data_IF_132256887248
#
_entry.id   IF_132256887248
#
_cell.length_a   1.000
_cell.length_b   1.000
_cell.length_c   1.000
_cell.angle_alpha   90.00
_cell.angle_beta   90.00
_cell.angle_gamma   90.00
#
_symmetry.space_group_name_H-M   'P 1'
#
loop_
_entity.id
_entity.type
_entity.pdbx_description
1 polymer ?
#
# COMPACT_ATOMS: atom_id res chain seq x y z
N UNK A 1 -15.55 22.55 -5.15
CA UNK A 1 -15.26 22.36 -3.71
C UNK A 1 -16.92 22.05 -3.39
N UNK A 2 -17.50 23.37 -3.86
CA UNK A 2 -18.88 23.77 -3.48
C UNK A 2 -20.06 22.11 -4.04
N UNK A 3 -19.47 22.10 -5.37
CA UNK A 3 -20.69 20.83 -6.67
C UNK A 3 -20.31 19.58 -5.35
N UNK A 4 -19.14 19.48 -5.27
CA UNK A 4 -18.41 17.88 -4.54
C UNK A 4 -19.14 18.00 -3.15
N UNK A 5 -19.32 19.10 -2.39
CA UNK A 5 -20.02 18.85 -1.23
C UNK A 5 -21.16 18.50 -1.03
N UNK A 6 -22.23 19.06 -1.76
CA UNK A 6 -23.24 19.15 -1.99
C UNK A 6 -23.39 17.56 -2.41
N UNK A 7 -22.81 17.75 -3.79
CA UNK A 7 -23.34 16.16 -4.05
C UNK A 7 -22.85 14.82 -3.25
N UNK A 8 -22.04 15.21 -2.52
CA UNK A 8 -21.76 14.30 -1.46
C UNK A 8 -22.77 14.22 0.14
N UNK A 9 -23.28 14.96 -0.17
CA UNK A 9 -24.63 15.36 1.40
C UNK A 9 -25.47 14.79 0.55
N UNK A 10 -25.89 14.82 -0.66
CA UNK A 10 -27.17 14.65 -1.44
C UNK A 10 -27.10 12.70 -1.38
N UNK A 11 -25.57 12.08 -2.16
CA UNK A 11 -25.68 10.60 -2.24
C UNK A 11 -25.56 10.26 -0.73
N UNK A 12 -25.31 10.76 0.02
CA UNK A 12 -25.43 9.86 1.82
C UNK A 12 -26.51 10.32 2.13
N UNK A 13 -27.81 10.98 1.96
CA UNK A 13 -28.98 11.69 3.00
C UNK A 13 -28.72 12.51 4.07
N UNK A 14 -27.65 13.25 3.83
CA UNK A 14 -27.34 13.84 4.89
C UNK A 14 -27.56 15.51 4.84
N UNK A 15 -27.83 16.03 6.30
CA UNK A 15 -27.63 17.57 5.80
C UNK A 15 -26.57 18.19 7.05
N UNK A 16 -25.58 17.21 7.27
CA UNK A 16 -24.10 17.55 7.79
C UNK A 16 -23.49 16.33 8.00
N UNK A 17 -22.01 16.72 7.77
CA UNK A 17 -21.32 15.28 7.67
C UNK A 17 -20.41 15.81 8.74
N UNK A 18 -19.84 14.97 9.91
CA UNK A 18 -19.22 15.38 10.91
C UNK A 18 -17.81 15.35 10.52
N UNK A 19 -16.86 15.15 9.40
CA UNK A 19 -15.50 15.63 9.34
C UNK A 19 -15.86 15.88 7.83
N UNK A 20 -15.04 16.36 7.09
CA UNK A 20 -15.23 16.82 5.05
C UNK A 20 -13.08 17.17 5.27
N UNK A 21 -12.86 16.06 4.21
CA UNK A 21 -11.26 15.73 4.06
C UNK A 21 -11.25 16.53 2.49
N UNK A 22 -9.98 17.05 2.50
CA UNK A 22 -8.97 17.54 1.07
C UNK A 22 -8.94 15.99 0.86
N UNK A 23 -8.63 15.43 -0.45
CA UNK A 23 -8.29 14.49 -0.67
C UNK A 23 -6.99 14.64 -1.47
N UNK A 24 -5.98 13.96 -0.69
CA UNK A 24 -4.65 13.95 -2.02
C UNK A 24 -4.13 15.42 -2.19
N UNK A 25 -4.53 16.38 -1.79
CA UNK A 25 -3.21 17.52 -2.26
C UNK A 25 -2.35 17.64 -2.74
N UNK A 26 -1.75 16.71 -2.41
CA UNK A 26 -0.48 17.02 -3.12
C UNK A 26 -0.17 16.49 -4.37
N UNK A 27 -1.47 15.67 -5.25
CA UNK A 27 -1.61 15.67 -6.69
C UNK A 27 -1.02 17.16 -7.54
N UNK A 28 -1.45 18.26 -6.92
CA UNK A 28 -0.81 19.42 -7.77
C UNK A 28 0.31 19.17 -8.04
N UNK A 29 1.05 19.05 -6.69
CA UNK A 29 2.86 19.34 -6.16
C UNK A 29 3.17 18.09 -7.67
N UNK A 30 2.68 16.91 -7.97
CA UNK A 30 3.12 15.92 -8.24
C UNK A 30 3.14 16.24 -10.11
N UNK A 31 1.66 16.79 -10.34
CA UNK A 31 1.47 17.63 -11.75
C UNK A 31 2.36 18.86 -11.51
N UNK A 32 2.98 19.88 -10.78
CA UNK A 32 3.70 20.81 -10.91
C UNK A 32 5.37 19.98 -11.00
N UNK A 33 5.50 19.30 -10.79
CA UNK A 33 6.78 18.29 -10.73
C UNK A 33 7.02 17.98 -11.82
N UNK A 34 6.02 17.03 -13.08
CA UNK A 34 5.90 16.81 -14.00
C UNK A 34 6.24 17.63 -15.00
N UNK A 35 5.81 18.77 -14.91
CA UNK A 35 6.10 19.82 -15.48
C UNK A 35 7.15 20.63 -15.36
N UNK A 36 8.25 20.25 -14.42
CA UNK A 36 9.64 20.77 -14.06
C UNK A 36 9.22 22.71 -13.67
N UNK A 37 7.91 22.65 -12.69
CA UNK A 37 7.71 24.06 -12.02
C UNK A 37 8.80 24.06 -11.05
N UNK A 38 9.64 25.21 -10.89
CA UNK A 38 10.47 25.33 -9.71
C UNK A 38 9.98 24.72 -8.13
N UNK A 39 10.49 23.87 -6.92
CA UNK A 39 9.73 24.10 -5.78
C UNK A 39 9.41 24.76 -5.22
N UNK A 40 9.87 26.03 -5.16
CA UNK A 40 9.02 26.95 -4.22
C UNK A 40 8.19 27.37 -4.72
N UNK A 41 7.83 27.71 -6.24
CA UNK A 41 6.57 28.43 -6.79
C UNK A 41 5.36 27.78 -6.92
N UNK A 42 5.80 26.23 -6.93
CA UNK A 42 5.22 24.79 -6.42
C UNK A 42 3.87 25.22 -5.59
N UNK A 43 4.99 25.07 -4.35
CA UNK A 43 4.61 25.53 -2.86
C UNK A 43 3.86 26.65 -2.30
N UNK A 44 4.41 27.29 -3.04
CA UNK A 44 3.39 28.59 -2.44
C UNK A 44 2.15 28.59 -3.15
N UNK A 45 2.09 28.38 -4.60
CA UNK A 45 0.53 28.04 -4.98
C UNK A 45 0.02 27.03 -4.53
N UNK A 46 0.76 25.65 -4.23
CA UNK A 46 -0.03 24.66 -3.23
C UNK A 46 -0.49 24.95 -2.17
N UNK A 47 0.33 26.02 -1.13
CA UNK A 47 -1.04 26.39 0.34
C UNK A 47 -1.31 27.14 0.18
N UNK A 48 -1.40 28.45 -1.08
CA UNK A 48 -2.54 29.18 -1.11
C UNK A 48 -3.78 28.88 -1.33
N UNK A 49 -3.67 27.49 -2.53
CA UNK A 49 -5.09 26.51 -2.49
C UNK A 49 -5.45 25.66 -1.15
N UNK A 50 -4.40 25.53 -0.38
CA UNK A 50 -5.11 25.29 0.88
C UNK A 50 -5.70 25.71 1.64
N UNK A 51 -5.03 27.52 1.66
CA UNK A 51 -5.49 28.47 2.69
C UNK A 51 -7.21 28.85 1.94
N UNK A 52 -7.00 28.50 0.36
CA UNK A 52 -8.44 29.02 -0.11
C UNK A 52 -9.71 28.14 0.07
N UNK A 53 -9.36 26.96 0.18
CA UNK A 53 -9.92 25.54 0.85
C UNK A 53 -10.46 25.46 2.04
N UNK A 54 -9.57 26.41 3.05
CA UNK A 54 -9.78 26.24 4.51
C UNK A 54 -10.82 27.47 5.15
N UNK A 55 -11.12 28.62 3.97
CA UNK A 55 -12.13 29.55 4.02
C UNK A 55 -13.10 29.30 3.64
N UNK A 56 -13.27 27.94 2.44
CA UNK A 56 -14.18 27.97 2.16
C UNK A 56 -15.13 27.34 3.33
N UNK A 57 -14.37 26.03 3.32
CA UNK A 57 -15.10 24.73 4.79
C UNK A 57 -15.23 25.37 6.01
N UNK A 58 -14.76 26.85 6.66
CA UNK A 58 -15.05 27.93 7.51
C UNK A 58 -16.40 28.14 7.76
N UNK A 59 -16.59 28.65 6.12
CA UNK A 59 -17.54 29.45 6.02
C UNK A 59 -19.23 27.83 5.45
N UNK A 60 -18.93 26.84 5.17
CA UNK A 60 -19.28 25.49 5.00
C UNK A 60 -19.85 24.73 6.58
N UNK A 61 -18.80 25.44 7.44
CA UNK A 61 -19.13 24.76 8.78
C UNK A 61 -19.86 26.28 9.56
N UNK A 62 -19.96 27.05 8.84
CA UNK A 62 -21.14 28.50 10.12
C UNK A 62 -22.36 27.72 9.22
N UNK A 63 -22.51 27.40 7.82
CA UNK A 63 -23.74 26.77 7.22
C UNK A 63 -24.09 25.49 7.60
N UNK A 64 -23.47 24.93 8.81
CA UNK A 64 -23.87 23.73 9.01
C UNK A 64 -23.76 22.40 8.55
N UNK A 65 -23.10 22.95 7.19
CA UNK A 65 -22.79 21.48 6.37
C UNK A 65 -22.01 20.28 7.02
N UNK A 66 -21.00 21.06 7.30
CA UNK A 66 -19.48 20.19 8.19
C UNK A 66 -19.72 20.56 9.31
N UNK A 67 -19.08 19.73 10.35
CA UNK A 67 -19.05 20.20 12.28
C UNK A 67 -17.38 20.17 11.94
N UNK A 68 -16.27 20.39 11.32
CA UNK A 68 -14.87 19.81 11.43
C UNK A 68 -14.33 19.21 10.04
N UNK A 69 -13.83 19.71 9.78
CA UNK A 69 -13.05 19.16 8.25
C UNK A 69 -11.14 18.65 8.51
N UNK A 70 -10.58 18.03 7.72
CA UNK A 70 -8.84 18.30 7.73
C UNK A 70 -8.27 17.78 6.54
N UNK A 71 -7.20 16.69 6.44
CA UNK A 71 -6.64 16.51 5.14
C UNK A 71 -6.12 15.43 5.23
N UNK A 72 -6.40 14.76 4.24
CA UNK A 72 -5.72 12.83 3.45
C UNK A 72 -4.46 13.59 2.57
N UNK A 73 -3.51 13.14 3.40
CA UNK A 73 -2.29 12.84 2.63
C UNK A 73 -1.56 11.94 2.49
N UNK A 74 -1.20 11.17 2.03
CA UNK A 74 -0.37 10.02 1.40
C UNK A 74 1.19 10.66 1.75
N UNK A 75 1.54 11.88 2.21
CA UNK A 75 2.99 12.40 2.08
C UNK A 75 3.06 12.90 3.39
N UNK A 76 2.08 13.21 4.34
CA UNK A 76 2.53 14.00 5.50
C UNK A 76 3.19 12.51 6.20
N UNK A 77 3.44 11.65 6.27
CA UNK A 77 5.09 10.68 6.77
C UNK A 77 6.26 10.47 5.69
N UNK A 78 6.39 11.45 4.91
CA UNK A 78 7.17 11.83 3.68
C UNK A 78 8.49 12.40 4.38
N UNK A 79 9.79 12.37 3.70
CA UNK A 79 10.59 13.16 4.01
C UNK A 79 10.18 14.85 3.49
N UNK A 80 10.29 15.77 4.99
CA UNK A 80 9.66 17.09 4.21
C UNK A 80 10.67 17.70 3.01
N UNK A 81 11.86 17.83 2.82
CA UNK A 81 12.72 17.31 1.69
C UNK A 81 12.07 17.67 -0.05
N UNK A 82 11.34 16.49 0.27
CA UNK A 82 10.81 15.81 -0.77
C UNK A 82 9.48 17.08 -1.54
N UNK A 83 9.97 17.40 -3.12
CA UNK A 83 8.78 17.56 -4.17
C UNK A 83 7.72 17.96 -3.74
N UNK A 84 6.59 16.73 -3.54
CA UNK A 84 5.80 16.38 -3.02
C UNK A 84 5.20 16.55 -1.42
N UNK A 85 5.93 16.85 -0.60
CA UNK A 85 5.63 16.59 0.90
C UNK A 85 4.83 18.13 1.29
N UNK A 86 3.49 17.29 1.79
CA UNK A 86 2.80 18.27 2.45
C UNK A 86 2.68 18.07 4.02
N UNK A 87 3.27 19.60 4.36
CA UNK A 87 3.75 19.67 5.74
C UNK A 87 2.99 19.73 6.34
N UNK A 88 2.68 19.49 7.32
CA UNK A 88 1.30 19.49 8.46
C UNK A 88 1.96 20.78 9.73
N UNK A 89 3.30 21.10 9.84
CA UNK A 89 3.30 22.71 10.28
C UNK A 89 2.96 23.57 9.82
N UNK A 90 2.86 23.80 8.25
CA UNK A 90 2.39 24.99 7.23
C UNK A 90 1.22 24.88 7.78
N UNK A 91 0.52 23.72 7.55
CA UNK A 91 -1.08 23.35 7.61
C UNK A 91 -1.57 24.03 8.88
N UNK A 92 -1.07 23.55 9.71
CA UNK A 92 -1.24 24.48 11.13
C UNK A 92 -1.56 26.21 11.38
N UNK A 93 -0.61 26.70 10.37
CA UNK A 93 -0.12 28.04 10.53
C UNK A 93 -1.28 28.36 9.94
N UNK A 94 -1.55 28.08 8.56
CA UNK A 94 -2.74 28.35 7.42
C UNK A 94 -3.56 28.18 8.55
N UNK A 95 -4.16 27.50 8.79
CA UNK A 95 -5.58 27.20 9.95
C UNK A 95 -5.65 28.18 11.13
N UNK A 96 -4.65 28.94 11.72
CA UNK A 96 -4.49 29.95 12.28
C UNK A 96 -4.97 30.88 11.70
N UNK A 97 -4.12 31.05 10.53
CA UNK A 97 -3.88 32.50 10.13
C UNK A 97 -5.66 32.59 9.13
N UNK A 98 -5.86 32.01 8.84
CA UNK A 98 -7.84 32.26 8.56
C UNK A 98 -8.48 32.15 9.43
N UNK A 99 -8.26 31.21 10.51
CA UNK A 99 -9.10 31.62 11.90
C UNK A 99 -9.33 32.83 12.23
N UNK A 100 -7.83 33.63 12.18
CA UNK A 100 -7.73 34.71 12.74
C UNK A 100 -8.31 36.15 11.67
N UNK A 101 -8.25 35.56 10.41
CA UNK A 101 -8.68 36.56 9.45
C UNK A 101 -10.05 36.44 9.88
N UNK A 102 -10.73 35.24 9.50
CA UNK A 102 -12.09 35.20 10.28
C UNK A 102 -12.85 35.49 11.15
N UNK A 103 -12.42 36.08 12.21
CA UNK A 103 -12.37 36.38 13.67
C UNK A 103 -13.07 35.12 14.56
N UNK A 104 -12.69 33.89 14.34
CA UNK A 104 -13.15 32.88 14.55
C UNK A 104 -12.70 32.50 15.78
N UNK A 105 -13.32 31.89 17.02
CA UNK A 105 -12.85 31.40 18.41
C UNK A 105 -12.06 30.27 17.98
N UNK A 106 -12.46 29.17 17.26
CA UNK A 106 -11.68 27.91 17.43
C UNK A 106 -11.94 27.84 15.96
N UNK A 107 -10.80 27.10 15.31
CA UNK A 107 -10.75 26.68 13.69
C UNK A 107 -11.50 25.08 13.61
N UNK A 108 -12.04 25.06 12.48
CA UNK A 108 -12.65 23.46 12.36
C UNK A 108 -11.47 22.95 11.73
N UNK A 109 -10.17 22.73 11.29
CA UNK A 109 -9.43 21.79 11.01
C UNK A 109 -9.22 20.88 12.47
N UNK A 110 -9.39 19.94 12.34
CA UNK A 110 -9.70 18.88 13.29
C UNK A 110 -8.51 17.36 12.99
N UNK A 111 -8.85 16.97 11.46
CA UNK A 111 -8.33 15.44 11.25
C UNK A 111 -7.16 15.98 10.28
N UNK A 112 -6.53 15.02 10.48
CA UNK A 112 -5.20 14.38 9.82
C UNK A 112 -5.36 13.08 9.19
N UNK A 113 -5.49 12.50 8.38
CA UNK A 113 -5.65 11.34 7.52
C UNK A 113 -4.01 10.76 6.57
N UNK A 114 -3.59 9.71 7.42
CA UNK A 114 -2.18 9.37 6.35
C UNK A 114 -2.26 7.82 6.51
N UNK A 115 -1.76 7.63 5.72
CA UNK A 115 -1.01 5.67 5.52
C UNK A 115 -0.14 5.81 6.51
N UNK A 116 -0.86 4.51 7.42
CA UNK A 116 0.09 3.73 8.23
C UNK A 116 -0.04 2.53 8.42
N UNK A 117 0.81 1.62 8.64
CA UNK A 117 0.86 0.47 8.76
C UNK A 117 2.53 -0.14 9.28
N UNK A 118 2.74 -1.38 9.33
CA UNK A 118 4.00 -2.10 10.07
C UNK A 118 4.78 -1.65 9.26
N UNK A 119 4.74 -1.08 8.19
CA UNK A 119 5.96 -1.39 6.77
C UNK A 119 5.45 0.35 5.92
N UNK A 120 4.72 0.86 6.31
CA UNK A 120 4.28 2.49 6.11
C UNK A 120 4.79 3.40 7.65
N UNK A 121 5.81 2.74 8.22
CA UNK A 121 5.77 3.81 9.89
C UNK A 121 6.26 5.15 10.13
N UNK A 122 6.71 5.63 8.61
CA UNK A 122 6.84 7.26 8.72
C UNK A 122 6.49 7.63 9.41
N UNK A 123 5.23 7.61 10.34
CA UNK A 123 4.77 8.24 10.55
C UNK A 123 5.27 8.71 12.40
N UNK A 124 6.34 7.54 12.86
CA UNK A 124 6.88 7.42 13.81
C UNK A 124 8.33 8.02 13.71
N UNK A 125 8.69 8.44 12.80
CA UNK A 125 10.07 8.93 12.39
C UNK A 125 10.06 10.54 13.17
N UNK A 126 11.09 10.84 13.50
CA UNK A 126 10.96 12.20 14.67
C UNK A 126 11.87 13.10 13.59
N UNK A 127 11.40 13.11 12.56
CA UNK A 127 11.78 14.00 11.26
C UNK A 127 11.37 15.87 11.42
N UNK A 128 10.48 16.28 11.94
CA UNK A 128 9.71 16.95 12.01
C UNK A 128 10.52 17.97 13.35
N UNK A 129 11.46 18.37 13.38
CA UNK A 129 11.73 19.52 14.32
C UNK A 129 12.40 18.56 15.82
N UNK A 130 12.77 17.17 15.14
CA UNK A 130 12.78 16.27 16.70
C UNK A 130 11.42 15.23 16.84
N UNK A 131 10.34 15.74 16.17
CA UNK A 131 8.97 15.33 16.68
C UNK A 131 8.51 14.44 15.81
N UNK A 132 7.84 13.25 15.95
CA UNK A 132 7.18 12.66 15.04
C UNK A 132 5.78 13.05 14.79
N UNK A 133 5.02 12.75 13.64
CA UNK A 133 3.85 13.28 13.26
C UNK A 133 2.55 13.12 13.95
N UNK A 134 2.49 11.73 15.00
CA UNK A 134 1.45 11.46 15.97
C UNK A 134 2.02 12.48 17.12
N UNK A 135 2.57 12.75 17.70
CA UNK A 135 3.19 13.96 18.27
C UNK A 135 2.90 15.43 17.90
N UNK A 136 3.13 15.68 16.55
CA UNK A 136 2.46 17.15 16.28
C UNK A 136 0.78 16.89 16.10
N UNK A 137 0.85 16.09 15.40
CA UNK A 137 -1.11 15.88 15.69
C UNK A 137 -1.55 16.17 17.22
N UNK A 138 -1.41 15.19 17.91
CA UNK A 138 -2.04 15.10 19.50
C UNK A 138 -1.41 17.02 20.19
N UNK A 139 -0.52 17.20 20.12
CA UNK A 139 -0.38 18.06 20.59
C UNK A 139 -0.86 19.88 20.48
N UNK A 140 -1.66 19.19 19.20
CA UNK A 140 -2.46 20.35 18.57
C UNK A 140 -3.91 19.99 18.23
N UNK A 141 -3.70 19.08 19.45
CA UNK A 141 -5.34 18.70 19.50
C UNK A 141 -5.92 18.01 18.43
N UNK A 142 -5.62 17.44 17.63
CA UNK A 142 -5.99 17.02 16.15
C UNK A 142 -6.43 15.63 16.56
N UNK A 143 -7.39 14.86 15.87
CA UNK A 143 -7.78 13.40 15.56
C UNK A 143 -6.49 12.79 14.36
N UNK A 144 -5.78 11.93 14.75
CA UNK A 144 -5.21 11.27 13.40
C UNK A 144 -6.11 10.28 13.12
N UNK A 145 -6.53 9.62 11.64
CA UNK A 145 -6.70 9.06 10.84
C UNK A 145 -6.27 8.15 10.15
N UNK A 146 -6.16 6.66 10.62
CA UNK A 146 -5.11 5.67 9.56
C UNK A 146 -5.83 5.25 8.57
N UNK A 147 -5.59 5.44 6.92
CA UNK A 147 -5.78 4.67 6.00
C UNK A 147 -4.46 3.39 5.70
N UNK A 148 -4.93 2.35 4.61
CA UNK A 148 -4.02 1.47 4.12
C UNK A 148 -3.36 0.24 5.48
N UNK A 149 -4.20 -0.14 6.83
CA UNK A 149 -3.67 -0.70 8.24
C UNK A 149 -2.97 -2.04 7.76
N UNK A 150 -3.43 -2.89 6.95
CA UNK A 150 -3.04 -3.61 6.13
C UNK A 150 -2.53 -4.27 5.05
N UNK A 151 -2.44 -3.24 3.92
CA UNK A 151 -2.39 -3.19 2.48
C UNK A 151 -0.89 -1.96 2.46
N UNK A 152 0.39 -2.22 3.10
CA UNK A 152 1.69 -1.28 2.57
C UNK A 152 1.67 -1.27 1.13
N UNK A 153 2.02 -0.02 0.89
CA UNK A 153 3.04 0.58 -0.18
C UNK A 153 4.31 0.75 -0.01
N UNK A 154 5.16 -0.28 -1.35
CA UNK A 154 6.15 -0.09 -1.47
C UNK A 154 6.55 0.58 -2.45
N UNK A 155 7.88 1.64 -2.60
CA UNK A 155 7.97 2.62 -3.08
C UNK A 155 8.31 2.28 -4.66
N UNK A 156 8.03 1.34 -4.87
CA UNK A 156 7.51 0.37 -6.41
C UNK A 156 6.04 -0.02 -7.06
N UNK A 157 5.17 0.84 -5.66
CA UNK A 157 3.93 0.96 -6.00
C UNK A 157 3.13 -0.78 -6.05
N UNK A 158 4.14 -1.57 -5.72
CA UNK A 158 3.45 -2.99 -5.12
C UNK A 158 2.51 -2.89 -3.76
N UNK A 159 1.52 -3.81 -3.91
CA UNK A 159 0.88 -3.95 -2.32
C UNK A 159 1.45 -4.89 -1.60
N UNK A 160 2.06 -4.95 -0.54
CA UNK A 160 2.30 -5.99 0.54
C UNK A 160 1.12 -6.21 1.65
N UNK A 161 0.35 -7.50 1.51
CA UNK A 161 -0.43 -7.47 2.50
C UNK A 161 -0.19 -7.94 3.67
N UNK A 162 -0.56 -7.82 4.81
CA UNK A 162 0.19 -7.79 6.25
C UNK A 162 -1.33 -8.75 6.49
N UNK A 163 -1.28 -9.99 6.48
CA UNK A 163 -2.09 -11.10 6.44
C UNK A 163 -0.98 -12.58 6.68
N UNK A 164 -1.23 -13.48 7.67
CA UNK A 164 -0.06 -14.65 7.65
C UNK A 164 -1.28 -15.26 9.15
N UNK A 165 -1.69 -16.51 8.93
CA UNK A 165 -1.91 -17.72 10.05
C UNK A 165 -1.20 -18.30 9.92
N UNK A 166 -0.52 -18.38 11.27
CA UNK A 166 0.21 -19.70 12.05
C UNK A 166 -0.14 -20.80 12.00
N UNK A 167 -1.48 -21.08 12.03
CA UNK A 167 -2.22 -21.79 12.10
C UNK A 167 -2.87 -23.09 10.91
N UNK A 168 -1.88 -21.79 10.10
CA UNK A 168 -2.45 -22.73 8.55
C UNK A 168 -1.30 -23.15 7.47
N UNK A 169 -0.26 -23.96 8.38
CA UNK A 169 0.97 -23.96 7.81
C UNK A 169 1.29 -24.71 6.17
N UNK A 170 1.76 -24.27 5.58
CA UNK A 170 2.00 -24.64 4.18
C UNK A 170 4.14 -25.23 4.12
N UNK A 171 4.71 -25.34 4.95
CA UNK A 171 5.92 -25.25 4.90
C UNK A 171 6.40 -26.05 3.60
N UNK A 172 6.07 -27.02 3.38
CA UNK A 172 6.68 -27.80 2.39
C UNK A 172 6.20 -27.66 0.68
N UNK A 173 5.19 -26.74 0.51
CA UNK A 173 4.43 -26.24 -0.84
C UNK A 173 5.64 -25.67 -1.59
N UNK A 174 6.25 -25.27 -1.06
CA UNK A 174 7.03 -24.29 -1.91
C UNK A 174 8.33 -25.02 -2.57
N UNK A 175 8.84 -26.02 -2.15
CA UNK A 175 9.67 -26.29 -2.13
C UNK A 175 9.40 -27.74 -3.95
N UNK A 176 8.38 -27.84 -3.44
CA UNK A 176 7.55 -28.89 -4.37
C UNK A 176 7.34 -28.43 -5.56
N UNK A 177 6.47 -27.21 -5.40
CA UNK A 177 6.14 -26.40 -6.64
C UNK A 177 7.76 -25.74 -7.67
N UNK A 178 8.65 -25.43 -6.95
CA UNK A 178 10.10 -25.33 -7.44
C UNK A 178 10.44 -26.45 -8.06
N UNK A 179 10.43 -27.84 -7.74
CA UNK A 179 11.33 -28.57 -8.38
C UNK A 179 10.53 -29.38 -9.44
N UNK A 180 8.83 -28.69 -9.34
CA UNK A 180 8.25 -29.28 -10.37
C UNK A 180 8.19 -27.88 -11.50
N UNK A 181 8.62 -26.96 -11.20
CA UNK A 181 8.65 -25.87 -12.39
C UNK A 181 10.04 -26.74 -12.91
N UNK A 182 11.23 -26.53 -12.24
CA UNK A 182 12.19 -26.97 -12.31
C UNK A 182 12.47 -28.66 -13.46
N UNK A 183 11.52 -29.11 -13.42
CA UNK A 183 11.33 -30.47 -13.96
C UNK A 183 10.49 -29.78 -15.38
N UNK A 184 9.86 -29.02 -15.43
CA UNK A 184 9.47 -28.22 -16.69
C UNK A 184 10.41 -27.58 -17.20
N UNK A 185 11.01 -27.04 -17.02
CA UNK A 185 12.38 -26.10 -17.62
C UNK A 185 12.88 -27.01 -18.43
N UNK A 186 13.20 -28.38 -17.70
CA UNK A 186 14.45 -29.20 -18.20
C UNK A 186 13.72 -29.79 -19.16
N UNK A 187 12.38 -30.13 -19.42
CA UNK A 187 11.38 -30.61 -20.40
C UNK A 187 10.82 -29.54 -21.51
N UNK A 188 11.38 -28.43 -21.32
CA UNK A 188 11.01 -27.23 -22.41
C UNK A 188 12.12 -27.35 -23.09
N UNK A 189 13.81 -27.64 -22.35
CA UNK A 189 14.93 -27.80 -22.95
C UNK A 189 15.26 -28.27 -23.84
N UNK A 190 14.87 -29.93 -23.73
CA UNK A 190 15.15 -30.86 -24.20
C UNK A 190 13.62 -30.90 -25.63
N UNK A 191 12.49 -30.38 -25.74
CA UNK A 191 11.67 -29.97 -26.53
C UNK A 191 11.97 -29.48 -27.46
N UNK A 192 12.87 -27.75 -27.25
CA UNK A 192 13.50 -26.69 -28.35
C UNK A 192 14.32 -27.09 -28.67
N UNK A 193 15.49 -28.48 -27.91
CA UNK A 193 17.01 -29.08 -28.57
C UNK A 193 16.40 -29.59 -30.62
N UNK A 194 14.98 -29.72 -30.50
CA UNK A 194 14.93 -30.34 -32.12
C UNK A 194 15.16 -29.16 -33.13
N UNK A 195 14.68 -27.91 -32.75
CA UNK A 195 14.92 -26.39 -32.89
C UNK A 195 16.56 -26.07 -33.95
N UNK A 196 16.88 -25.63 -34.98
CA UNK A 196 18.56 -25.36 -35.24
C UNK A 196 18.69 -23.86 -33.87
N UNK A 197 19.94 -24.04 -33.80
CA UNK A 197 20.58 -23.13 -32.90
C UNK A 197 20.11 -21.45 -33.52
N UNK A 198 20.07 -20.92 -32.68
CA UNK A 198 20.21 -19.25 -32.68
C UNK A 198 18.42 -19.12 -33.50
N UNK A 199 17.73 -19.68 -33.79
CA UNK A 199 16.28 -20.16 -34.15
C UNK A 199 15.27 -19.37 -33.68
N UNK A 200 15.04 -19.30 -31.70
CA UNK A 200 14.97 -18.32 -31.37
C UNK A 200 15.60 -18.08 -29.88
N UNK A 201 15.28 -16.90 -29.55
CA UNK A 201 16.15 -15.95 -28.34
C UNK A 201 15.78 -16.33 -26.95
N UNK A 202 14.27 -16.46 -26.47
CA UNK A 202 13.93 -16.10 -24.94
C UNK A 202 12.95 -17.65 -25.11
N UNK A 203 12.71 -18.66 -23.71
CA UNK A 203 12.14 -19.16 -23.69
C UNK A 203 11.31 -19.25 -22.61
N UNK A 204 10.17 -19.60 -22.58
CA UNK A 204 9.14 -19.78 -21.12
C UNK A 204 10.12 -19.91 -19.52
N UNK A 205 11.51 -20.43 -19.50
CA UNK A 205 12.95 -20.33 -18.79
C UNK A 205 12.99 -19.67 -18.34
N UNK A 206 13.46 -19.24 -19.81
CA UNK A 206 14.57 -17.69 -19.55
C UNK A 206 13.90 -16.82 -19.26
N UNK A 207 12.84 -16.89 -19.25
CA UNK A 207 11.64 -15.34 -19.17
C UNK A 207 11.37 -15.10 -17.72
N UNK A 208 10.73 -16.35 -17.24
CA UNK A 208 10.49 -16.60 -15.64
C UNK A 208 11.41 -17.02 -15.09
N UNK A 209 12.23 -18.27 -14.77
CA UNK A 209 13.51 -18.18 -13.93
C UNK A 209 14.15 -17.03 -13.36
N UNK A 210 14.43 -16.05 -14.13
CA UNK A 210 15.34 -14.93 -13.53
C UNK A 210 14.23 -14.02 -12.78
N UNK A 211 13.33 -14.08 -12.83
CA UNK A 211 12.43 -13.17 -12.18
C UNK A 211 11.19 -14.26 -11.28
N UNK A 212 11.34 -15.03 -11.19
CA UNK A 212 10.88 -16.40 -9.93
C UNK A 212 10.50 -15.50 -8.40
N UNK A 213 11.82 -15.29 -8.30
CA UNK A 213 11.52 -14.66 -6.99
C UNK A 213 11.57 -12.94 -6.91
N UNK A 214 11.34 -12.63 -7.99
CA UNK A 214 10.93 -11.05 -7.79
C UNK A 214 9.58 -10.52 -7.76
N UNK A 215 8.57 -11.47 -8.51
CA UNK A 215 7.37 -10.96 -8.46
C UNK A 215 6.93 -10.97 -6.69
N UNK A 216 6.44 -9.93 -6.50
CA UNK A 216 5.74 -9.27 -5.33
C UNK A 216 4.24 -9.65 -4.52
N UNK A 217 3.52 -9.78 -5.77
CA UNK A 217 1.95 -10.53 -5.63
C UNK A 217 1.48 -11.20 -7.10
N UNK A 218 0.44 -11.62 -6.76
CA UNK A 218 -0.12 -12.26 -8.02
C UNK A 218 -0.49 -11.29 -9.20
N UNK A 219 -0.94 -9.77 -8.80
CA UNK A 219 -1.18 -8.97 -10.02
C UNK A 219 0.05 -8.52 -10.43
N UNK A 220 1.39 -8.15 -10.09
CA UNK A 220 2.62 -8.24 -10.80
C UNK A 220 3.07 -9.59 -11.13
N UNK A 221 2.66 -10.82 -10.85
CA UNK A 221 2.97 -11.40 -12.00
C UNK A 221 1.78 -11.55 -13.05
N UNK A 222 0.46 -11.71 -13.07
CA UNK A 222 -0.42 -11.42 -14.21
C UNK A 222 0.12 -10.01 -15.02
N UNK A 223 0.65 -9.22 -14.84
CA UNK A 223 0.81 -7.77 -15.67
C UNK A 223 2.52 -8.69 -16.19
N UNK A 224 3.35 -9.22 -15.81
CA UNK A 224 4.61 -9.60 -16.37
C UNK A 224 4.25 -10.83 -17.15
N UNK A 225 3.27 -11.46 -17.09
CA UNK A 225 2.58 -12.33 -17.58
C UNK A 225 2.15 -11.60 -19.46
N UNK A 226 1.38 -10.77 -19.22
CA UNK A 226 0.28 -10.38 -20.38
C UNK A 226 1.49 -9.63 -20.96
N UNK A 227 2.80 -8.73 -20.29
CA UNK A 227 3.30 -7.48 -21.22
C UNK A 227 4.68 -8.23 -22.14
N UNK A 228 5.44 -9.46 -21.52
CA UNK A 228 6.57 -9.71 -21.46
C UNK A 228 6.53 -11.10 -22.23
N UNK A 229 5.82 -12.18 -20.82
CA UNK A 229 5.75 -13.54 -20.85
C UNK A 229 5.04 -14.20 -22.65
N UNK A 230 3.86 -13.92 -22.27
CA UNK A 230 2.79 -13.89 -23.80
C UNK A 230 2.90 -13.79 -25.38
N UNK A 231 3.60 -12.59 -25.30
CA UNK A 231 4.14 -12.37 -26.58
C UNK A 231 5.32 -13.02 -27.20
N UNK A 232 6.51 -12.68 -26.15
CA UNK A 232 7.81 -14.06 -26.59
C UNK A 232 6.76 -15.41 -26.79
N UNK A 233 6.21 -15.83 -25.94
CA UNK A 233 5.86 -17.29 -25.87
C UNK A 233 4.71 -17.68 -27.15
N UNK A 234 4.38 -16.39 -27.75
CA UNK A 234 3.16 -16.38 -29.14
C UNK A 234 4.24 -16.61 -30.33
N UNK A 235 5.21 -16.21 -30.13
CA UNK A 235 6.30 -15.73 -31.27
C UNK A 235 7.06 -17.72 -31.38
N UNK A 236 7.41 -17.63 -30.16
CA UNK A 236 8.18 -19.27 -29.75
C UNK A 236 7.05 -20.10 -30.72
N UNK A 237 5.97 -20.09 -30.06
CA UNK A 237 4.98 -21.36 -30.52
C UNK A 237 4.83 -21.07 -31.83
N UNK A 238 4.65 -19.90 -32.60
CA UNK A 238 5.02 -19.75 -33.81
C UNK A 238 5.73 -20.69 -34.68
N UNK A 239 7.28 -20.44 -34.41
CA UNK A 239 8.62 -21.07 -34.60
C UNK A 239 8.46 -21.97 -34.73
N UNK A 240 8.06 -22.60 -33.32
CA UNK A 240 8.49 -24.27 -33.39
C UNK A 240 6.74 -24.45 -34.49
N UNK A 241 5.49 -24.22 -34.74
CA UNK A 241 5.04 -24.56 -35.40
C UNK A 241 6.07 -24.44 -37.14
N UNK A 242 6.50 -23.63 -37.48
CA UNK A 242 7.07 -23.77 -38.91
C UNK A 242 8.38 -24.66 -38.87
N UNK A 243 8.81 -24.73 -37.88
CA UNK A 243 10.18 -25.42 -37.90
C UNK A 243 10.05 -27.54 -37.56
N UNK A 244 9.64 -27.33 -36.22
CA UNK A 244 9.74 -28.88 -35.61
C UNK A 244 7.87 -29.09 -35.61
N UNK A 245 7.00 -28.35 -36.63
CA UNK A 245 5.48 -29.09 -36.52
C UNK A 245 4.91 -28.81 -35.36
N UNK A 246 3.45 -29.54 -35.76
CA UNK A 246 2.01 -28.93 -35.27
C UNK A 246 2.20 -30.12 -33.91
N UNK A 247 2.90 -30.85 -33.97
CA UNK A 247 3.04 -32.42 -32.76
C UNK A 247 4.07 -31.69 -31.62
N UNK A 248 4.89 -31.33 -32.12
CA UNK A 248 6.08 -30.14 -31.26
C UNK A 248 5.60 -29.04 -30.35
N UNK A 249 4.83 -28.29 -31.97
CA UNK A 249 3.91 -27.41 -31.40
C UNK A 249 3.08 -27.68 -29.89
N UNK A 250 2.13 -28.92 -30.14
CA UNK A 250 1.22 -29.32 -29.27
C UNK A 250 2.00 -29.50 -27.52
N UNK A 251 2.85 -30.20 -28.14
CA UNK A 251 3.72 -30.77 -26.53
C UNK A 251 4.14 -29.96 -26.13
N UNK A 252 4.70 -28.21 -26.89
CA UNK A 252 4.94 -27.26 -25.52
C UNK A 252 3.64 -26.47 -25.28
N UNK A 253 3.01 -26.05 -26.08
CA UNK A 253 1.83 -25.68 -25.34
C UNK A 253 1.04 -26.22 -24.06
N UNK A 254 1.00 -27.70 -24.06
CA UNK A 254 1.10 -28.76 -22.77
C UNK A 254 1.52 -28.31 -21.76
N UNK A 255 3.41 -28.37 -22.03
CA UNK A 255 4.28 -27.98 -21.21
C UNK A 255 3.87 -26.81 -20.83
N UNK A 256 3.62 -25.35 -21.46
CA UNK A 256 2.70 -24.20 -20.63
C UNK A 256 1.81 -24.22 -19.99
N UNK A 257 0.86 -24.93 -20.75
CA UNK A 257 -0.46 -25.09 -19.84
C UNK A 257 -0.21 -25.88 -18.44
N UNK A 258 0.85 -26.41 -17.99
CA UNK A 258 0.89 -27.20 -16.54
C UNK A 258 1.93 -26.08 -15.89
N UNK A 259 2.85 -25.63 -16.73
CA UNK A 259 3.46 -24.29 -16.20
C UNK A 259 3.05 -23.40 -15.13
N UNK A 260 2.15 -22.78 -16.04
CA UNK A 260 1.53 -20.99 -15.35
C UNK A 260 0.43 -21.71 -14.42
N UNK A 261 -0.34 -22.44 -14.07
CA UNK A 261 -0.65 -22.61 -12.48
C UNK A 261 0.36 -22.82 -11.82
N UNK A 262 1.38 -23.58 -12.00
CA UNK A 262 2.45 -23.65 -10.53
C UNK A 262 3.59 -22.61 -10.49
N UNK A 263 3.46 -21.57 -11.47
CA UNK A 263 4.04 -20.55 -11.19
C UNK A 263 3.42 -19.76 -10.68
N UNK A 264 2.01 -19.30 -11.02
CA UNK A 264 0.69 -18.69 -9.83
C UNK A 264 0.98 -19.27 -8.38
N UNK A 265 1.09 -20.37 -8.21
CA UNK A 265 0.99 -21.28 -7.41
C UNK A 265 2.43 -20.73 -6.30
N UNK A 266 3.37 -20.88 -6.86
CA UNK A 266 4.87 -20.72 -6.68
C UNK A 266 4.96 -18.84 -5.74
N UNK A 267 4.57 -18.42 -6.92
CA UNK A 267 4.57 -17.12 -6.67
C UNK A 267 3.80 -16.63 -5.24
N UNK A 268 2.65 -17.26 -5.50
CA UNK A 268 1.37 -17.20 -3.93
C UNK A 268 1.99 -17.81 -2.43
N UNK A 269 2.83 -18.59 -2.88
CA UNK A 269 3.43 -19.64 -1.65
C UNK A 269 4.36 -18.77 -1.22
N UNK A 270 5.20 -18.52 -2.11
CA UNK A 270 6.88 -17.17 -1.64
C UNK A 270 5.87 -16.06 -0.83
N UNK A 271 4.71 -15.49 -1.41
CA UNK A 271 4.38 -14.31 -0.61
C UNK A 271 3.98 -14.76 1.03
N UNK A 272 2.71 -15.73 0.86
CA UNK A 272 2.73 -16.52 2.19
C UNK A 272 4.62 -16.39 3.17
N UNK A 273 5.53 -17.43 2.91
CA UNK A 273 6.25 -17.62 3.43
C UNK A 273 7.49 -15.87 3.92
N UNK A 274 6.98 -14.62 2.77
CA UNK A 274 7.56 -13.46 3.32
C UNK A 274 7.04 -12.63 4.49
N UNK A 275 5.69 -13.26 4.71
CA UNK A 275 4.80 -12.55 5.66
C UNK A 275 4.82 -13.60 6.98
N UNK A 276 5.50 -14.87 6.71
CA UNK A 276 5.72 -15.58 7.91
C UNK A 276 7.35 -15.13 8.40
N UNK A 277 8.24 -14.79 7.47
CA UNK A 277 9.48 -13.91 8.08
C UNK A 277 9.49 -13.27 8.70
N UNK A 278 8.37 -12.05 8.49
CA UNK A 278 7.69 -10.72 8.99
C UNK A 278 7.16 -11.42 10.54
N UNK A 279 6.45 -11.74 10.57
CA UNK A 279 5.57 -12.45 11.85
C UNK A 279 6.70 -12.87 12.83
N UNK A 280 7.63 -13.91 12.02
CA UNK A 280 9.02 -14.24 12.68
C UNK A 280 9.12 -13.42 13.83
N UNK A 281 9.69 -12.37 13.02
CA UNK A 281 10.26 -11.08 13.38
C UNK A 281 9.62 -10.28 14.60
N UNK A 282 8.18 -10.50 14.53
CA UNK A 282 7.34 -9.84 15.39
C UNK A 282 7.18 -10.69 16.78
N UNK A 283 7.26 -11.67 16.48
CA UNK A 283 6.88 -12.73 17.46
C UNK A 283 8.08 -12.36 18.46
N UNK A 284 9.42 -12.37 17.81
CA UNK A 284 10.65 -12.41 18.30
C UNK A 284 10.60 -11.54 19.82
N UNK A 285 10.42 -10.38 19.28
CA UNK A 285 9.97 -8.86 19.82
C UNK A 285 8.84 -9.03 20.81
N UNK A 286 7.56 -9.94 20.38
CA UNK A 286 6.64 -9.50 21.04
C UNK A 286 5.84 -11.04 21.43
N UNK A 287 6.40 -12.01 22.21
CA UNK A 287 6.15 -13.63 22.42
C UNK A 287 4.83 -13.65 22.90
N UNK A 288 4.03 -12.46 23.22
CA UNK A 288 2.63 -13.05 23.81
C UNK A 288 1.92 -12.86 22.14
N UNK A 289 2.27 -12.70 21.80
CA UNK A 289 1.14 -12.16 20.66
C UNK A 289 1.07 -13.80 19.46
N UNK A 290 2.44 -14.70 19.87
CA UNK A 290 2.17 -16.05 19.11
C UNK A 290 1.33 -16.70 18.49
N UNK A 291 -0.04 -17.02 18.83
CA UNK A 291 -1.50 -17.14 19.07
C UNK A 291 -2.00 -16.77 17.85
N UNK A 292 -1.95 -15.25 17.63
CA UNK A 292 -2.38 -14.12 16.69
C UNK A 292 -2.31 -14.63 15.48
N UNK A 293 -2.65 -13.94 14.45
CA UNK A 293 -2.69 -13.86 13.06
C UNK A 293 -2.19 -12.39 12.81
N UNK A 294 -0.72 -12.29 11.23
CA UNK A 294 -0.41 -11.58 11.96
C UNK A 294 -1.00 -9.67 11.38
N UNK A 295 -2.86 -10.14 10.24
CA UNK A 295 -3.42 -8.74 10.67
C UNK A 295 -3.75 -8.44 11.75
N UNK A 296 -4.11 -8.74 13.11
CA UNK A 296 -4.84 -9.08 14.27
C UNK A 296 -3.61 -8.27 14.95
N UNK A 297 -2.31 -8.40 14.65
CA UNK A 297 -0.90 -8.33 15.77
C UNK A 297 -0.57 -6.89 14.74
N UNK A 298 -0.83 -6.54 13.75
CA UNK A 298 -0.70 -5.49 12.66
C UNK A 298 -1.56 -4.23 12.90
N UNK A 299 -2.59 -4.44 13.36
CA UNK A 299 -3.77 -3.89 14.05
C UNK A 299 -3.45 -3.32 15.28
N UNK A 300 -2.97 -4.39 16.11
CA UNK A 300 -2.88 -4.01 17.89
C UNK A 300 -1.71 -3.09 17.91
N UNK A 301 -0.37 -3.76 17.39
CA UNK A 301 0.49 -2.82 17.36
C UNK A 301 0.55 -1.45 16.95
N UNK A 302 -0.21 -1.26 15.58
CA UNK A 302 -0.79 -0.15 14.76
C UNK A 302 -1.99 0.88 15.82
N UNK A 303 -2.10 0.42 16.34
CA UNK A 303 -3.55 0.93 17.51
C UNK A 303 -2.68 1.38 18.89
N UNK A 304 -1.81 0.57 19.20
CA UNK A 304 -0.90 0.75 20.53
C UNK A 304 0.18 2.30 20.27
N UNK A 305 0.43 2.21 18.93
CA UNK A 305 1.60 3.20 18.62
C UNK A 305 0.43 4.72 18.38
N UNK A 306 -0.98 4.80 17.90
CA UNK A 306 -1.63 5.55 17.67
C UNK A 306 -2.07 6.15 19.32
N UNK A 307 -2.17 5.16 20.04
CA UNK A 307 -2.66 5.93 21.83
C UNK A 307 -4.32 6.58 21.53
N UNK A 308 -4.37 7.50 20.85
CA UNK A 308 -5.87 8.29 20.91
C UNK A 308 -5.64 8.41 19.19
N UNK A 309 -6.73 7.60 18.43
CA UNK A 309 -6.80 7.70 16.61
C UNK A 309 -7.88 6.76 16.32
N UNK A 310 -8.18 7.03 15.22
CA UNK A 310 -8.61 5.73 14.10
C UNK A 310 -8.09 5.15 13.40
N UNK A 311 -8.65 3.82 13.10
CA UNK A 311 -8.10 2.90 12.36
C UNK A 311 -9.07 2.77 11.12
N UNK A 312 -9.06 3.05 9.55
CA UNK A 312 -9.94 2.49 8.61
C UNK A 312 -10.07 1.35 8.03
N UNK A 313 -10.92 0.51 8.69
CA UNK A 313 -10.97 -0.63 8.01
C UNK A 313 -11.96 -0.95 7.02
N UNK A 314 -11.74 -1.40 6.16
CA UNK A 314 -12.46 -1.76 5.24
C UNK A 314 -12.68 -3.33 4.80
N UNK A 315 -13.13 -3.98 5.84
CA UNK A 315 -13.82 -5.73 6.18
C UNK A 315 -15.24 -5.80 6.00
N UNK A 316 -14.85 -7.19 4.95
CA UNK A 316 -16.33 -7.50 4.67
C UNK A 316 -16.63 -8.68 4.92
N UNK A 317 -15.77 -9.72 6.06
CA UNK A 317 -15.80 -10.79 6.41
C UNK A 317 -15.84 -10.26 7.82
N UNK A 318 -16.79 -11.29 8.32
CA UNK A 318 -17.44 -11.34 10.02
C UNK A 318 -15.43 -12.00 10.49
N UNK A 319 -14.96 -13.02 9.92
CA UNK A 319 -14.09 -13.36 10.69
C UNK A 319 -12.81 -12.28 10.88
N UNK A 320 -12.63 -11.54 10.03
CA UNK A 320 -11.45 -10.30 10.33
C UNK A 320 -11.97 -9.18 10.87
N UNK A 321 -13.47 -8.95 11.14
CA UNK A 321 -14.06 -7.86 11.78
C UNK A 321 -14.14 -8.41 13.30
N UNK A 322 -14.12 -9.95 13.64
CA UNK A 322 -14.12 -10.49 15.06
C UNK A 322 -12.38 -10.22 15.29
N UNK A 323 -11.55 -10.46 14.54
CA UNK A 323 -10.14 -10.34 14.69
C UNK A 323 -9.63 -8.86 14.61
N UNK A 324 -10.17 -7.60 14.12
CA UNK A 324 -9.72 -6.30 14.72
C UNK A 324 -10.42 -6.07 15.56
N UNK A 325 -11.76 -6.24 16.21
CA UNK A 325 -12.51 -5.84 17.35
C UNK A 325 -11.63 -6.71 18.56
N UNK A 326 -10.91 -7.95 18.41
CA UNK A 326 -10.34 -8.54 19.37
C UNK A 326 -8.89 -7.90 19.55
N UNK A 327 -8.28 -7.65 18.55
CA UNK A 327 -7.06 -6.78 18.57
C UNK A 327 -7.29 -5.18 19.19
N UNK A 328 -8.48 -4.34 19.02
CA UNK A 328 -9.11 -3.29 19.53
C UNK A 328 -9.10 -3.51 20.77
N UNK A 329 -9.85 -4.65 21.61
CA UNK A 329 -9.81 -4.37 22.60
C UNK A 329 -9.24 -5.16 23.80
N UNK A 330 -7.61 -5.54 23.35
CA UNK A 330 -6.71 -5.91 23.88
C UNK A 330 -6.27 -4.52 24.59
N UNK A 331 -5.47 -4.99 25.40
CA UNK A 331 -4.71 -3.80 26.78
C UNK A 331 -3.42 -3.41 25.45
N UNK A 332 -3.11 -2.02 25.46
CA UNK A 332 -2.58 -1.41 25.04
C UNK A 332 -1.17 -2.00 25.16
N UNK A 333 -0.04 -2.13 23.98
CA UNK A 333 1.09 -2.85 24.39
C UNK A 333 2.13 -1.36 24.18
N UNK A 334 3.19 -1.44 24.91
CA UNK A 334 4.19 -0.18 25.12
C UNK A 334 4.94 -0.61 23.79
N UNK A 335 5.34 -0.08 23.07
CA UNK A 335 5.93 -0.20 21.37
C UNK A 335 6.79 0.74 21.58
N UNK A 336 8.29 0.56 21.27
CA UNK A 336 9.32 1.36 20.51
C UNK A 336 9.71 1.51 19.32
N UNK A 337 9.58 2.80 18.67
CA UNK A 337 9.04 2.96 17.17
C UNK A 337 10.82 2.16 17.12
N UNK A 338 12.17 2.14 17.74
CA UNK A 338 13.11 1.13 16.89
C UNK A 338 12.63 -0.48 16.74
N UNK A 339 11.39 -1.00 17.24
CA UNK A 339 10.99 -2.19 16.89
C UNK A 339 10.28 -1.98 15.48
N UNK A 340 9.62 -1.47 15.09
CA UNK A 340 8.97 -0.71 14.04
C UNK A 340 10.33 -0.79 12.54
N UNK A 341 11.66 -0.67 12.96
CA UNK A 341 12.52 -0.56 12.34
C UNK A 341 13.02 -2.30 11.70
N UNK A 342 13.06 -2.68 12.48
CA UNK A 342 13.35 -4.32 12.92
C UNK A 342 12.24 -4.75 11.45
N UNK A 343 10.96 -4.28 11.63
CA UNK A 343 10.20 -4.88 10.59
C UNK A 343 10.14 -4.58 8.81
N UNK A 344 11.22 -3.95 8.56
CA UNK A 344 11.69 -3.71 7.36
C UNK A 344 11.83 -5.04 6.42
N UNK A 345 11.11 -5.04 5.30
CA UNK A 345 10.86 -6.61 4.35
C UNK A 345 12.10 -6.23 3.43
#
# INVERSE_FOLDING_TARGET
>A
MEDQLEYSLKRLGLETVDVFLLHNPEYFLMDREKHNVPKEKATEQYYERIKSSFRFLEQKRKEGKILYYGISSNTFSENPEKYTSTSLIKILKIAKEVQSELGLEESGFAVVQFPGNLLESGFLDPKFEGKNLISIIHENGLLPLINRPLNAISNSGNIYRLSYDPKKESEHILNLLKERLDTIYKREEVLLAVLPQGSYKYTFRTVTEPYLNQFQNQNHLNQFLERTVIPILQQLIAQIEKIGGVKVQAEYIETLNEALPILEQYVFQKNIESRKSLYSKIINLYPNYQSWNLSTISLHLLHSSLRKGVVLLGMRKEEYVKDATFSFAASETEIQYQDWKQFEV
#
